data_IF_006902779621
#
_entry.id   IF_006902779621
#
_cell.length_a   1.000
_cell.length_b   1.000
_cell.length_c   1.000
_cell.angle_alpha   90.00
_cell.angle_beta   90.00
_cell.angle_gamma   90.00
#
_symmetry.space_group_name_H-M   'P 1'
#
loop_
_entity.id
_entity.type
_entity.pdbx_description
1 polymer ?
#
# COMPACT_ATOMS: atom_id res chain seq x y z
N UNK A 1 -6.30 18.02 13.71
CA UNK A 1 -4.77 17.03 13.42
C UNK A 1 -5.16 15.49 13.14
N UNK A 2 -4.22 14.71 12.30
CA UNK A 2 -4.39 13.53 12.13
C UNK A 2 -4.10 12.28 13.52
N UNK A 3 -5.32 11.50 14.05
CA UNK A 3 -4.79 11.18 15.05
C UNK A 3 -3.87 9.46 14.56
N UNK A 4 -2.66 9.70 15.34
CA UNK A 4 -1.86 8.49 15.49
C UNK A 4 -2.38 7.34 15.59
N UNK A 5 -2.75 6.18 14.66
CA UNK A 5 -3.26 5.07 15.10
C UNK A 5 -1.62 4.14 15.88
N UNK A 6 -0.85 4.62 16.80
CA UNK A 6 -0.30 3.74 17.71
C UNK A 6 -1.30 2.61 18.42
N UNK A 7 -1.21 1.50 17.75
CA UNK A 7 -2.14 0.40 18.11
C UNK A 7 -1.93 0.15 19.91
N UNK A 8 -2.98 -0.37 20.72
CA UNK A 8 -2.74 -0.49 22.15
C UNK A 8 -1.34 -1.64 22.20
N UNK A 9 -0.99 -1.40 23.54
CA UNK A 9 0.14 -2.39 23.48
C UNK A 9 -0.31 -4.02 23.38
N UNK A 10 0.73 -4.74 22.37
CA UNK A 10 0.06 -5.89 21.59
C UNK A 10 -0.88 -5.69 20.58
N UNK A 11 -1.46 -4.71 20.12
CA UNK A 11 -2.25 -4.79 18.93
C UNK A 11 -1.74 -4.01 18.02
N UNK A 12 -0.77 -4.74 16.99
CA UNK A 12 -0.22 -4.23 16.05
C UNK A 12 -0.47 -4.47 14.76
N UNK A 13 -1.60 -4.76 14.50
CA UNK A 13 -2.04 -4.97 12.81
C UNK A 13 -2.07 -3.37 11.96
N UNK A 14 -2.05 -2.61 12.22
CA UNK A 14 -1.76 -1.36 11.70
C UNK A 14 -0.53 -1.23 11.12
N UNK A 15 0.67 -1.91 12.06
CA UNK A 15 2.16 -1.72 12.03
C UNK A 15 2.62 -2.63 11.07
N UNK A 16 1.86 -3.93 11.35
CA UNK A 16 2.67 -5.28 10.61
C UNK A 16 2.63 -5.17 9.34
N UNK A 17 1.07 -4.54 9.27
CA UNK A 17 0.46 -4.23 7.51
C UNK A 17 1.55 -3.13 6.79
N UNK A 18 1.77 -2.31 7.40
CA UNK A 18 2.88 -0.64 7.35
C UNK A 18 4.45 -1.61 6.81
N UNK A 19 4.89 -2.16 7.93
CA UNK A 19 6.11 -2.97 7.78
C UNK A 19 6.12 -4.18 7.00
N UNK A 20 4.88 -5.04 6.03
CA UNK A 20 4.96 -5.43 4.81
C UNK A 20 5.15 -5.10 3.99
N UNK A 21 4.59 -3.57 3.51
CA UNK A 21 4.48 -2.89 2.39
C UNK A 21 5.89 -1.88 2.34
N UNK A 22 6.61 -1.73 3.70
CA UNK A 22 7.69 -1.49 3.43
C UNK A 22 9.22 -2.27 2.96
N UNK A 23 8.77 -3.78 3.88
CA UNK A 23 9.95 -4.70 3.36
C UNK A 23 9.58 -4.86 1.71
N UNK A 24 8.32 -4.87 1.32
CA UNK A 24 8.58 -5.01 -0.40
C UNK A 24 9.07 -4.31 -0.96
N UNK A 25 8.83 -2.90 -0.71
CA UNK A 25 9.45 -1.62 -1.20
C UNK A 25 10.86 -2.31 -1.12
N UNK A 26 11.64 -1.92 0.21
CA UNK A 26 12.97 -1.89 0.32
C UNK A 26 13.20 -3.27 -0.70
N UNK A 27 13.10 -4.36 -0.65
CA UNK A 27 13.32 -5.51 -1.38
C UNK A 27 12.98 -5.57 -2.97
N UNK A 28 12.14 -4.94 -3.55
CA UNK A 28 11.85 -4.94 -4.97
C UNK A 28 12.73 -3.29 -5.28
N UNK A 29 12.41 -2.51 -5.09
CA UNK A 29 13.10 -0.66 -5.14
C UNK A 29 14.52 -0.78 -4.66
N UNK A 30 14.90 -0.82 -3.37
CA UNK A 30 15.65 -0.34 -2.90
C UNK A 30 17.08 -1.69 -3.05
N UNK A 31 17.02 -2.66 -2.88
CA UNK A 31 17.90 -3.83 -3.06
C UNK A 31 18.32 -4.29 -4.15
N UNK A 32 17.01 -4.37 -5.09
CA UNK A 32 16.80 -4.87 -6.29
C UNK A 32 17.75 -4.10 -7.28
N UNK A 33 17.07 -2.97 -7.93
CA UNK A 33 17.40 -1.99 -8.22
C UNK A 33 18.91 -1.04 -8.14
N UNK A 34 19.69 -0.90 -6.97
CA UNK A 34 20.10 -0.37 -6.30
C UNK A 34 21.87 -1.16 -7.04
N UNK A 35 22.74 -0.65 -7.10
CA UNK A 35 23.17 0.54 -6.18
C UNK A 35 22.46 2.24 -6.43
N UNK A 36 22.38 3.09 -5.75
CA UNK A 36 21.77 4.33 -6.17
C UNK A 36 22.55 5.58 -6.01
N UNK A 37 22.32 5.76 -6.98
CA UNK A 37 23.15 7.60 -7.41
C UNK A 37 23.08 8.73 -6.57
N UNK A 38 21.45 9.04 -6.58
CA UNK A 38 21.27 10.28 -5.80
C UNK A 38 19.88 9.72 -5.10
N UNK A 39 19.35 10.96 -4.06
CA UNK A 39 18.18 10.34 -3.76
C UNK A 39 17.07 10.92 -4.63
N UNK A 40 16.72 11.37 -5.86
CA UNK A 40 16.13 11.93 -6.81
C UNK A 40 16.08 10.58 -7.43
N UNK A 41 16.71 9.76 -7.78
CA UNK A 41 17.08 8.54 -8.36
C UNK A 41 16.22 7.64 -7.58
N UNK A 42 15.89 7.68 -6.70
CA UNK A 42 14.89 7.15 -5.82
C UNK A 42 13.34 7.50 -5.67
N UNK A 43 13.81 8.38 -5.28
CA UNK A 43 12.23 9.85 -5.30
C UNK A 43 11.20 8.74 -6.56
N UNK A 44 12.26 8.98 -7.93
CA UNK A 44 11.29 8.82 -9.08
C UNK A 44 11.31 7.51 -9.08
N UNK A 45 11.92 6.59 -8.54
CA UNK A 45 11.70 5.49 -8.56
C UNK A 45 10.70 4.41 -7.98
N UNK A 46 10.58 5.59 -6.50
CA UNK A 46 9.58 5.14 -5.77
C UNK A 46 7.79 5.75 -6.14
N UNK A 47 8.18 7.02 -7.04
CA UNK A 47 6.65 7.25 -7.54
C UNK A 47 6.07 6.04 -8.75
N UNK A 48 6.98 5.51 -9.46
CA UNK A 48 6.87 4.27 -10.45
C UNK A 48 6.47 3.47 -9.76
N UNK A 49 6.60 2.95 -8.66
CA UNK A 49 6.42 1.68 -7.92
C UNK A 49 5.87 2.28 -7.10
N UNK A 50 5.19 2.79 -7.07
CA UNK A 50 3.48 3.30 -5.68
C UNK A 50 2.69 3.17 -7.34
N UNK A 51 2.66 4.02 -8.27
CA UNK A 51 1.67 3.80 -9.38
C UNK A 51 1.90 2.51 -10.01
N UNK A 52 2.65 1.49 -9.92
CA UNK A 52 2.34 -0.06 -10.27
C UNK A 52 1.82 -0.53 -9.37
N UNK A 53 2.68 -0.33 -8.54
CA UNK A 53 1.60 -0.97 -7.17
C UNK A 53 0.33 -1.05 -6.63
N UNK A 54 0.02 0.25 -6.89
CA UNK A 54 -1.78 0.06 -7.04
C UNK A 54 -2.73 0.39 -8.09
N UNK A 55 -1.88 0.41 -9.64
CA UNK A 55 -3.04 0.35 -10.70
C UNK A 55 -2.55 -0.66 -11.39
N UNK A 56 -1.21 -1.69 -11.40
CA UNK A 56 -1.13 -3.01 -11.81
C UNK A 56 -1.01 -3.59 -11.49
N UNK A 57 -0.35 -3.93 -10.03
CA UNK A 57 -0.04 -4.93 -9.17
C UNK A 57 -1.67 -6.15 -9.15
N UNK A 58 -0.99 -7.02 -9.40
CA UNK A 58 -2.47 -8.32 -9.23
C UNK A 58 -2.20 -8.98 -7.80
N UNK A 59 -3.17 -8.93 -7.19
CA UNK A 59 -2.63 -9.44 -5.30
C UNK A 59 -3.51 -10.44 -5.40
N UNK A 60 -3.74 -11.49 -5.61
CA UNK A 60 -4.39 -12.86 -4.89
C UNK A 60 -5.20 -13.20 -4.15
N UNK A 61 -4.96 -12.17 -2.64
CA UNK A 61 -5.50 -12.08 -1.70
C UNK A 61 -7.18 -11.24 -1.94
N UNK A 62 -7.51 -10.64 -2.82
CA UNK A 62 -8.02 -9.49 -3.30
C UNK A 62 -8.69 -9.78 -4.36
N UNK A 63 -8.22 -11.25 -4.43
CA UNK A 63 -9.03 -11.59 -6.00
C UNK A 63 -8.34 -10.92 -7.44
N UNK A 64 -7.42 -11.26 -7.08
CA UNK A 64 -6.78 -10.65 -8.46
C UNK A 64 -6.85 -9.67 -8.98
N UNK A 65 -6.67 -8.36 -8.28
CA UNK A 65 -7.08 -6.98 -9.32
C UNK A 65 -6.13 -6.25 -8.34
N UNK A 66 -5.48 -4.86 -9.11
CA UNK A 66 -5.12 -4.29 -8.53
C UNK A 66 -5.72 -3.45 -7.38
N UNK A 67 -4.70 -3.22 -6.00
CA UNK A 67 -5.29 -2.51 -4.81
C UNK A 67 -6.25 -1.31 -5.37
N UNK A 68 -6.22 -0.44 -5.70
CA UNK A 68 -7.07 0.74 -5.80
C UNK A 68 -8.05 0.34 -6.99
N UNK A 69 -8.78 -0.85 -7.42
CA UNK A 69 -9.84 -1.04 -7.99
C UNK A 69 -10.30 -1.85 -6.28
N UNK A 70 -9.92 -2.82 -5.93
CA UNK A 70 -9.95 -3.32 -4.79
C UNK A 70 -10.60 -2.14 -3.71
N UNK A 71 -9.97 -1.15 -3.48
CA UNK A 71 -10.22 0.03 -2.65
C UNK A 71 -11.89 0.60 -3.02
N UNK A 72 -11.77 1.12 -4.42
CA UNK A 72 -12.92 1.86 -5.10
C UNK A 72 -14.34 1.00 -4.84
N UNK A 73 -13.76 -0.76 -5.15
CA UNK A 73 -14.90 -1.52 -4.85
C UNK A 73 -15.39 -1.37 -3.58
N UNK A 74 -14.52 -1.49 -2.39
CA UNK A 74 -14.79 -1.46 -0.89
C UNK A 74 -15.53 0.05 -0.70
N UNK A 75 -15.19 0.99 -0.94
CA UNK A 75 -15.61 2.55 -0.99
C UNK A 75 -17.60 2.42 -1.33
N UNK A 76 -17.67 2.00 -2.66
CA UNK A 76 -18.86 1.93 -3.55
C UNK A 76 -19.85 0.60 -2.68
N UNK A 77 -19.59 -0.35 -1.81
CA UNK A 77 -20.07 -0.98 -1.21
C UNK A 77 -20.64 -0.76 0.39
N UNK A 78 -19.39 -0.13 0.64
CA UNK A 78 -19.88 0.68 1.98
C UNK A 78 -20.54 1.59 1.91
N UNK A 79 -20.46 2.16 0.94
CA UNK A 79 -21.68 3.94 0.79
C UNK A 79 -22.61 2.84 0.26
N UNK A 80 -23.35 2.13 -0.46
CA UNK A 80 -24.53 1.55 -0.65
C UNK A 80 -24.90 1.05 0.76
N UNK A 81 -24.37 0.13 1.82
CA UNK A 81 -24.68 0.27 2.53
C UNK A 81 -24.89 1.38 4.03
N UNK A 82 -24.29 2.17 3.71
CA UNK A 82 -24.77 3.11 4.46
C UNK A 82 -26.20 3.78 4.22
N UNK A 83 -26.28 3.99 2.83
CA UNK A 83 -27.79 4.16 2.13
C UNK A 83 -28.59 3.18 2.22
N UNK A 84 -28.55 2.09 2.41
CA UNK A 84 -29.49 1.16 2.94
C UNK A 84 -30.01 1.24 4.47
N UNK A 85 -29.91 1.53 5.35
CA UNK A 85 -29.20 1.99 6.73
C UNK A 85 -30.44 2.89 7.47
#
# INVERSE_FOLDING_TARGET
GIEPSVGSVGDSYDNALAETINGLFKAEVIHRRGPWRSFEAVEYATLEWVDWYNHRRLLAPIGNVPPAEAEARYHTHVGDQAMAA
#
